data_IF_205062056480
#
_entry.id   IF_205062056480
#
_cell.length_a   1.000
_cell.length_b   1.000
_cell.length_c   1.000
_cell.angle_alpha   90.00
_cell.angle_beta   90.00
_cell.angle_gamma   90.00
#
_symmetry.space_group_name_H-M   'P 1'
#
loop_
_entity.id
_entity.type
_entity.pdbx_description
1 polymer ?
#
# COMPACT_ATOMS: atom_id res chain seq x y z
N UNK A 1 5.67 3.38 -18.72
CA UNK A 1 6.10 3.68 -17.53
C UNK A 1 4.93 3.27 -16.51
N UNK A 2 4.55 2.55 -15.47
CA UNK A 2 3.91 2.50 -14.07
C UNK A 2 4.24 3.16 -13.55
N UNK A 3 3.42 4.10 -13.17
CA UNK A 3 3.35 5.10 -12.12
C UNK A 3 3.80 4.71 -10.89
N UNK A 4 4.74 5.12 -9.94
CA UNK A 4 4.60 4.46 -8.74
C UNK A 4 4.17 5.49 -7.88
N UNK A 5 3.10 5.06 -6.37
CA UNK A 5 2.66 5.98 -5.50
C UNK A 5 3.58 6.51 -4.91
N UNK A 6 3.39 8.36 -4.94
CA UNK A 6 4.15 9.12 -4.40
C UNK A 6 4.04 8.77 -2.09
N UNK A 7 5.27 8.79 -1.49
CA UNK A 7 4.89 8.74 -0.24
C UNK A 7 3.87 9.26 0.28
N UNK A 8 4.18 10.83 0.44
CA UNK A 8 3.08 11.70 0.58
C UNK A 8 1.64 11.20 0.08
N UNK A 9 1.02 10.52 -0.79
CA UNK A 9 -0.13 9.76 -0.66
C UNK A 9 -0.20 8.55 0.16
N UNK A 10 0.73 7.93 0.82
CA UNK A 10 0.51 6.72 1.21
C UNK A 10 0.64 7.15 2.69
N UNK A 11 1.11 8.30 3.54
CA UNK A 11 1.31 8.12 4.97
C UNK A 11 0.23 8.05 5.78
N UNK A 12 -1.32 8.54 5.06
CA UNK A 12 -2.45 8.27 5.54
C UNK A 12 -2.33 6.77 5.62
N UNK A 13 -2.59 5.91 5.07
CA UNK A 13 -2.69 4.35 5.01
C UNK A 13 -1.46 3.94 5.70
N UNK A 14 -0.37 4.21 6.65
CA UNK A 14 0.49 3.45 7.17
C UNK A 14 -0.16 2.32 8.16
N UNK A 15 0.40 0.86 7.66
CA UNK A 15 -0.09 -0.36 8.71
C UNK A 15 -1.26 -0.42 7.54
N UNK A 16 -1.55 -0.01 6.86
CA UNK A 16 -2.77 -0.73 6.38
C UNK A 16 -2.34 -1.40 4.57
N UNK A 17 -3.52 -2.35 4.65
CA UNK A 17 -3.44 -2.58 3.07
C UNK A 17 -3.78 -1.78 1.73
N UNK A 18 -3.51 -1.36 0.67
CA UNK A 18 -3.83 -0.53 -0.23
C UNK A 18 -4.11 -1.39 -1.67
N UNK A 19 -4.93 -0.69 -2.62
CA UNK A 19 -4.99 -1.15 -3.74
C UNK A 19 -4.63 -0.17 -4.47
N UNK A 20 -3.37 0.09 -5.62
CA UNK A 20 -3.40 1.40 -6.44
C UNK A 20 -3.28 0.51 -7.38
N UNK A 21 -4.44 1.59 -8.45
CA UNK A 21 -3.96 1.82 -9.74
C UNK A 21 -4.79 3.05 -10.20
N UNK A 22 -3.34 3.02 -11.81
CA UNK A 22 -3.73 4.58 -12.38
C UNK A 22 -3.12 5.57 -12.02
N UNK A 23 -2.20 5.32 -11.08
CA UNK A 23 -1.13 6.34 -10.24
C UNK A 23 -1.98 6.58 -8.79
N UNK A 24 -3.05 6.09 -8.50
CA UNK A 24 -3.48 6.42 -6.95
C UNK A 24 -4.41 5.19 -6.50
N UNK A 25 -4.16 5.42 -4.69
CA UNK A 25 -5.18 4.76 -4.11
C UNK A 25 -6.84 4.90 -4.43
N UNK A 26 -7.04 3.13 -4.68
CA UNK A 26 -8.54 2.59 -4.97
C UNK A 26 -9.52 2.18 -3.91
N UNK A 27 -8.35 1.62 -3.12
CA UNK A 27 -9.23 0.68 -1.76
C UNK A 27 -8.27 0.55 -0.82
N UNK A 28 -8.90 0.52 0.52
CA UNK A 28 -8.01 0.48 1.96
C UNK A 28 -8.44 -0.29 2.61
N UNK A 29 -7.51 -1.31 3.51
CA UNK A 29 -8.71 -1.79 4.20
C UNK A 29 -7.34 -2.87 5.14
N UNK A 30 -7.74 -3.54 5.98
CA UNK A 30 -6.99 -3.86 7.28
C UNK A 30 -6.30 -5.19 6.65
N UNK A 31 -7.09 -5.95 5.54
CA UNK A 31 -6.28 -6.81 5.26
C UNK A 31 -6.21 -7.03 3.71
N UNK A 32 -4.99 -8.11 3.05
CA UNK A 32 -5.20 -8.16 1.38
C UNK A 32 -6.12 -8.66 0.80
N UNK A 33 -7.02 -9.63 1.41
CA UNK A 33 -8.17 -10.09 0.88
C UNK A 33 -9.17 -9.14 0.78
N UNK A 34 -9.63 -8.40 2.08
CA UNK A 34 -10.68 -7.01 1.69
C UNK A 34 -10.09 -6.21 0.91
N UNK A 35 -8.97 -5.44 0.90
CA UNK A 35 -8.40 -4.60 -0.49
C UNK A 35 -8.12 -5.10 -1.38
N UNK A 36 -8.43 -6.67 -2.07
CA UNK A 36 -8.66 -7.09 -3.47
C UNK A 36 -9.83 -7.06 -4.08
N UNK A 37 -10.36 -7.19 -3.00
CA UNK A 37 -11.81 -7.44 -3.25
C UNK A 37 -12.48 -6.07 -3.88
N UNK A 38 -12.15 -4.83 -2.79
CA UNK A 38 -12.61 -3.94 -3.18
C UNK A 38 -12.11 -3.58 -4.44
N UNK A 39 -10.49 -3.71 -4.49
CA UNK A 39 -9.95 -3.06 -5.69
C UNK A 39 -10.50 -3.54 -7.09
N UNK A 40 -11.05 -4.79 -7.09
CA UNK A 40 -11.83 -5.79 -8.17
C UNK A 40 -12.53 -4.74 -8.55
N UNK A 41 -13.54 -4.40 -7.98
CA UNK A 41 -14.62 -2.94 -8.62
C UNK A 41 -14.17 -2.17 -9.31
N UNK A 42 -13.23 -1.78 -9.04
CA UNK A 42 -12.33 -0.47 -9.76
C UNK A 42 -11.57 -1.01 -10.82
N UNK A 43 -10.60 -1.88 -11.13
CA UNK A 43 -9.95 -2.37 -11.71
C UNK A 43 -9.74 -3.92 -11.64
N UNK A 44 -9.66 -4.65 -13.19
CA UNK A 44 -9.43 -5.66 -12.96
C UNK A 44 -8.34 -6.45 -12.34
N UNK A 45 -6.85 -5.82 -12.50
CA UNK A 45 -5.85 -6.42 -11.53
C UNK A 45 -4.96 -5.23 -10.97
N UNK A 46 -5.55 -4.83 -9.78
CA UNK A 46 -4.99 -3.77 -9.13
C UNK A 46 -3.83 -4.22 -8.08
N UNK A 47 -2.41 -3.36 -8.20
CA UNK A 47 -1.84 -3.77 -7.08
C UNK A 47 -2.01 -3.31 -5.71
N UNK A 48 -1.82 -4.70 -5.14
CA UNK A 48 -1.64 -4.93 -4.17
C UNK A 48 -0.33 -5.04 -2.99
N UNK A 49 -0.62 -4.13 -1.65
CA UNK A 49 0.27 -4.21 -1.12
C UNK A 49 0.22 -3.47 0.74
N UNK A 50 0.73 -3.60 1.38
CA UNK A 50 0.86 -3.01 2.63
C UNK A 50 1.91 -1.88 2.62
N UNK A 51 1.35 -0.14 3.07
CA UNK A 51 2.05 0.60 3.60
C UNK A 51 2.66 0.37 4.27
N UNK A 52 4.18 0.30 4.50
CA UNK A 52 4.88 -0.06 5.60
C UNK A 52 5.64 1.47 6.60
N UNK A 53 5.55 0.61 7.84
CA UNK A 53 5.64 1.92 8.67
C UNK A 53 7.31 2.32 8.80
N UNK A 54 7.68 3.95 8.38
CA UNK A 54 8.87 3.63 8.13
C UNK A 54 9.89 3.58 9.77
N UNK A 55 9.08 3.92 10.24
CA UNK A 55 9.97 3.98 11.79
C UNK A 55 10.24 2.25 12.11
N UNK A 56 9.62 1.61 11.97
CA UNK A 56 9.40 0.04 12.01
C UNK A 56 10.78 -0.57 11.02
N UNK A 57 10.46 -0.07 9.99
CA UNK A 57 11.75 -0.54 8.98
C UNK A 57 13.07 0.30 9.45
N UNK A 58 13.15 1.04 9.83
CA UNK A 58 14.28 1.96 10.15
C UNK A 58 14.75 1.32 11.67
N UNK A 59 13.59 0.60 12.70
CA UNK A 59 14.74 -0.31 14.04
C UNK A 59 14.58 -1.88 13.40
N UNK A 60 13.94 -2.11 12.65
CA UNK A 60 14.79 -3.65 11.47
C UNK A 60 15.76 -3.40 11.07
N UNK A 61 16.03 -2.50 9.95
CA UNK A 61 17.73 -2.04 9.54
C UNK A 61 19.13 -1.78 10.88
N UNK A 62 18.18 -1.08 11.68
CA UNK A 62 19.57 -0.87 13.20
C UNK A 62 19.47 -1.73 13.64
N UNK A 63 18.67 -2.82 14.02
CA UNK A 63 18.85 -4.25 14.72
C UNK A 63 20.14 -5.29 13.93
N UNK A 64 20.19 -4.95 12.67
CA UNK A 64 20.70 -5.89 11.99
C UNK A 64 22.29 -5.35 11.71
N UNK A 65 22.62 -4.08 12.84
CA UNK A 65 24.14 -3.65 13.17
C UNK A 65 24.50 -4.14 13.78
#
# INVERSE_FOLDING_TARGET
MIPEPEWEDLKEYIGKWVAFADGKVVAAGDTAKEVYEKGKKHIKSPLIFQVPDPDEIYLLYNENN
#
